data_IF_174290863245
#
_entry.id   IF_174290863245
#
_cell.length_a   1.000
_cell.length_b   1.000
_cell.length_c   1.000
_cell.angle_alpha   90.00
_cell.angle_beta   90.00
_cell.angle_gamma   90.00
#
_symmetry.space_group_name_H-M   'P 1'
#
loop_
_entity.id
_entity.type
_entity.pdbx_description
1 polymer ?
#
# COMPACT_ATOMS: atom_id res chain seq x y z
N UNK A 1 3.82 -23.76 -3.30
CA UNK A 1 4.80 -22.24 -3.12
C UNK A 1 4.05 -21.85 -2.03
N UNK A 2 4.16 -22.09 -0.85
CA UNK A 2 3.23 -21.29 0.57
C UNK A 2 3.70 -20.09 0.11
N UNK A 3 3.31 -18.80 -0.21
CA UNK A 3 3.85 -17.45 0.32
C UNK A 3 3.16 -17.15 1.60
N UNK A 4 3.35 -17.47 2.66
CA UNK A 4 3.25 -17.20 4.29
C UNK A 4 3.21 -15.45 4.59
N UNK A 5 2.69 -14.80 4.20
CA UNK A 5 2.12 -13.68 4.26
C UNK A 5 2.22 -13.00 5.91
N UNK A 6 3.26 -12.52 5.93
CA UNK A 6 3.32 -11.52 7.76
C UNK A 6 1.65 -11.14 8.08
N UNK A 7 1.25 -11.34 9.21
CA UNK A 7 0.23 -10.83 9.67
C UNK A 7 0.46 -10.40 11.19
N UNK A 8 0.55 -8.93 10.72
CA UNK A 8 0.60 -8.24 12.00
C UNK A 8 -0.42 -7.56 12.97
N UNK A 9 -0.91 -8.23 13.91
CA UNK A 9 -2.03 -8.03 14.96
C UNK A 9 -1.16 -7.20 16.30
N UNK A 10 -1.90 -6.06 16.03
CA UNK A 10 -1.47 -5.48 17.39
C UNK A 10 -2.73 -4.14 17.64
N UNK A 11 -2.89 -4.06 18.99
CA UNK A 11 -3.87 -2.82 19.70
C UNK A 11 -3.96 -1.66 19.50
N UNK A 12 -4.96 -0.62 18.46
CA UNK A 12 -5.18 0.67 18.04
C UNK A 12 -4.26 1.37 19.05
N UNK A 13 -3.02 2.04 18.89
CA UNK A 13 -2.29 3.19 19.18
C UNK A 13 -1.04 2.23 19.56
N UNK A 14 -0.39 1.38 19.21
CA UNK A 14 0.67 0.72 19.28
C UNK A 14 1.34 0.72 18.04
N UNK A 15 1.68 1.73 17.52
CA UNK A 15 2.46 1.96 16.11
C UNK A 15 2.56 0.67 14.92
N UNK A 16 1.50 -0.17 14.73
CA UNK A 16 0.73 -0.57 13.61
C UNK A 16 1.76 -0.14 12.35
N UNK A 17 1.13 1.46 12.03
CA UNK A 17 1.87 1.85 10.74
C UNK A 17 3.12 1.67 10.49
N UNK A 18 4.21 1.93 11.73
CA UNK A 18 5.37 1.96 11.57
C UNK A 18 5.81 0.15 11.08
N UNK A 19 5.12 -0.70 11.71
CA UNK A 19 5.30 -2.09 11.29
C UNK A 19 5.06 -2.79 9.73
N UNK A 20 3.84 -2.38 9.49
CA UNK A 20 3.23 -2.04 8.17
C UNK A 20 4.36 -1.46 7.17
N UNK A 21 4.81 -0.08 7.27
CA UNK A 21 5.50 0.66 6.74
C UNK A 21 7.57 -0.47 6.50
N UNK A 22 7.61 -0.93 7.90
CA UNK A 22 8.39 -1.82 7.49
C UNK A 22 8.29 -3.12 6.40
N UNK A 23 7.84 -3.66 6.71
CA UNK A 23 6.96 -4.56 5.46
C UNK A 23 7.08 -4.58 4.59
N UNK A 24 5.93 -3.27 4.36
CA UNK A 24 6.19 -2.65 2.71
C UNK A 24 7.42 -2.29 2.14
N UNK A 25 8.39 -1.50 2.83
CA UNK A 25 9.88 -1.47 2.35
C UNK A 25 10.66 -2.42 1.97
N UNK A 26 10.45 -3.49 3.12
CA UNK A 26 11.10 -4.66 2.62
C UNK A 26 10.90 -5.83 1.54
N UNK A 27 9.34 -5.56 1.11
CA UNK A 27 8.84 -5.61 0.21
C UNK A 27 9.15 -5.30 -1.17
N UNK A 28 9.65 -3.87 -0.86
CA UNK A 28 10.33 -2.77 -2.37
C UNK A 28 11.52 -2.47 -2.57
N UNK A 29 12.41 -3.35 -1.38
CA UNK A 29 13.62 -3.18 -1.45
C UNK A 29 14.20 -4.65 -2.20
N UNK A 30 13.09 -5.68 -1.95
CA UNK A 30 13.59 -6.90 -2.69
C UNK A 30 13.31 -6.70 -4.34
N UNK A 31 12.58 -5.38 -4.82
CA UNK A 31 12.42 -4.71 -5.96
C UNK A 31 13.06 -4.04 -6.41
N UNK A 32 14.22 -3.49 -5.64
CA UNK A 32 15.07 -2.57 -5.96
C UNK A 32 16.62 -3.54 -6.35
N UNK A 33 16.62 -3.06 -7.61
CA UNK A 33 17.58 -3.89 -8.87
C UNK A 33 18.65 -2.50 -9.99
N UNK A 34 19.99 -3.36 -9.78
CA UNK A 34 20.77 -2.03 -10.20
C UNK A 34 20.66 -0.83 -9.94
N UNK A 35 20.10 -0.50 -8.91
CA UNK A 35 20.18 1.05 -8.31
C UNK A 35 18.67 1.82 -8.97
N UNK A 36 17.95 0.99 -9.38
CA UNK A 36 16.47 1.62 -10.31
C UNK A 36 15.42 1.02 -9.10
N UNK A 37 14.07 1.35 -8.73
CA UNK A 37 13.34 0.45 -8.50
C UNK A 37 12.26 0.36 -9.37
N UNK A 38 11.83 -0.95 -9.77
CA UNK A 38 10.85 -1.32 -10.94
C UNK A 38 9.88 -1.55 -9.87
N UNK A 39 9.12 -0.35 -10.38
CA UNK A 39 7.93 -0.05 -9.86
C UNK A 39 6.84 -1.35 -10.31
N UNK A 40 7.08 -1.63 -11.65
CA UNK A 40 6.16 -2.49 -12.54
C UNK A 40 5.40 -3.73 -12.36
N UNK A 41 6.74 -3.93 -11.49
CA UNK A 41 7.10 -5.41 -10.74
C UNK A 41 6.19 -6.03 -9.76
N UNK A 42 5.30 -4.98 -9.25
CA UNK A 42 4.81 -5.50 -8.12
C UNK A 42 3.50 -4.24 -7.55
N UNK A 43 2.54 -4.66 -6.94
CA UNK A 43 1.47 -3.75 -6.55
C UNK A 43 1.17 -4.83 -5.26
N UNK A 44 0.61 -3.53 -4.14
CA UNK A 44 0.63 -3.70 -2.84
C UNK A 44 -1.12 -3.45 -2.91
N UNK A 45 -2.12 -3.84 -1.93
CA UNK A 45 -3.24 -3.86 -1.20
C UNK A 45 -3.22 -3.64 0.49
N UNK A 46 -3.77 -2.79 0.44
CA UNK A 46 -4.36 -1.96 1.93
C UNK A 46 -5.69 -2.32 2.07
N UNK A 47 -5.77 -3.32 2.67
CA UNK A 47 -7.64 -3.34 3.21
C UNK A 47 -7.95 -2.53 5.26
N UNK A 48 -8.36 -1.18 4.64
CA UNK A 48 -8.91 -0.91 5.86
C UNK A 48 -10.57 -0.84 6.16
N UNK A 49 -10.68 -1.04 7.54
CA UNK A 49 -11.99 -1.44 8.06
C UNK A 49 -12.90 -0.49 7.52
N UNK A 50 -12.77 0.39 7.03
CA UNK A 50 -13.70 1.54 6.98
C UNK A 50 -13.29 2.83 6.13
N UNK A 51 -13.85 3.51 5.31
CA UNK A 51 -13.94 4.74 4.56
C UNK A 51 -13.10 5.92 5.07
N UNK A 52 -12.95 6.57 6.23
CA UNK A 52 -12.32 7.32 6.72
C UNK A 52 -11.16 7.28 7.29
N UNK A 53 -10.72 5.68 7.65
CA UNK A 53 -9.15 4.89 7.72
C UNK A 53 -8.28 5.11 6.53
N UNK A 54 -9.32 4.68 5.62
CA UNK A 54 -9.02 4.46 4.45
C UNK A 54 -8.34 5.12 3.63
N UNK A 55 -8.77 6.69 3.62
CA UNK A 55 -8.26 8.09 3.41
C UNK A 55 -7.03 8.39 4.12
N UNK A 56 -7.12 8.68 5.42
CA UNK A 56 -6.30 8.97 6.51
C UNK A 56 -4.67 7.93 6.13
N UNK A 57 -5.22 6.57 6.07
CA UNK A 57 -3.73 5.58 5.18
C UNK A 57 -3.73 5.95 3.78
N UNK A 58 -4.45 6.31 3.42
CA UNK A 58 -4.05 6.35 1.63
C UNK A 58 -3.11 7.85 1.62
N UNK A 59 -3.16 8.62 2.74
CA UNK A 59 -2.50 10.21 2.43
C UNK A 59 -1.51 10.21 3.63
N UNK A 60 -1.48 9.09 4.36
CA UNK A 60 -0.28 8.55 5.03
C UNK A 60 0.82 8.02 4.37
N UNK A 61 0.50 6.82 3.75
CA UNK A 61 0.97 5.71 2.54
C UNK A 61 1.80 7.09 1.94
N UNK A 62 0.93 7.73 1.21
CA UNK A 62 1.38 8.21 -0.28
C UNK A 62 2.35 9.51 0.39
N UNK A 63 2.44 9.72 1.40
CA UNK A 63 3.84 11.65 1.82
C UNK A 63 4.77 10.03 2.49
N UNK A 64 4.91 8.90 2.90
CA UNK A 64 6.20 8.14 2.89
C UNK A 64 6.68 8.08 2.13
N UNK A 65 5.87 7.69 0.86
CA UNK A 65 6.23 6.61 -0.39
C UNK A 65 7.03 7.74 -1.32
N UNK A 66 5.94 8.84 -1.34
CA UNK A 66 6.51 9.75 -2.02
C UNK A 66 8.16 10.21 -2.38
N UNK A 67 9.01 9.79 -1.48
CA UNK A 67 10.01 10.04 -1.93
C UNK A 67 10.83 8.52 -2.79
N UNK A 68 10.10 7.66 -2.77
CA UNK A 68 10.74 6.59 -3.95
C UNK A 68 9.61 6.73 -4.64
N UNK A 69 9.05 7.46 -5.30
CA UNK A 69 8.35 8.25 -6.55
C UNK A 69 6.86 6.74 -6.81
N UNK A 70 6.22 6.42 -5.60
CA UNK A 70 5.69 5.49 -5.55
C UNK A 70 4.47 6.14 -5.43
N UNK A 71 3.09 5.54 -6.24
CA UNK A 71 1.99 5.89 -6.08
C UNK A 71 1.20 5.76 -5.60
N UNK A 72 0.14 6.33 -4.66
CA UNK A 72 -0.86 5.59 -3.57
C UNK A 72 -2.33 6.03 -4.03
N UNK A 73 -2.83 5.07 -3.97
CA UNK A 73 -4.75 5.28 -3.98
C UNK A 73 -5.36 4.95 -3.49
N UNK A 74 -6.50 5.59 -3.12
CA UNK A 74 -8.30 4.49 -2.53
C UNK A 74 -8.70 4.80 -3.59
N UNK A 75 -9.15 2.86 -3.47
CA UNK A 75 -10.28 2.25 -4.26
C UNK A 75 -11.89 2.39 -3.34
N UNK A 76 -12.09 3.04 -2.76
CA UNK A 76 -13.47 3.00 -2.06
C UNK A 76 -14.77 3.16 -2.82
N UNK A 77 -15.51 3.01 -2.52
CA UNK A 77 -17.37 3.38 -2.67
C UNK A 77 -17.13 3.35 -4.58
N UNK A 78 -17.56 4.55 -4.97
CA UNK A 78 -17.99 4.66 -6.82
C UNK A 78 -16.28 5.20 -7.56
N UNK A 79 -15.39 5.39 -6.73
CA UNK A 79 -14.09 5.78 -7.10
C UNK A 79 -13.37 4.35 -8.59
N UNK A 80 -13.96 4.97 -9.67
CA UNK A 80 -13.19 4.08 -10.86
C UNK A 80 -11.90 4.21 -10.69
N UNK A 81 -11.24 4.04 -10.49
CA UNK A 81 -9.75 4.44 -11.33
C UNK A 81 -9.25 3.89 -12.92
N UNK A 82 -8.95 4.48 -14.24
CA UNK A 82 -8.65 4.30 -14.87
C UNK A 82 -8.06 3.24 -14.91
N UNK A 83 -7.75 2.94 -16.38
CA UNK A 83 -6.76 1.16 -16.55
C UNK A 83 -4.92 1.74 -16.34
N UNK A 84 -5.07 3.19 -16.85
CA UNK A 84 -3.56 3.97 -16.58
C UNK A 84 -3.38 4.06 -15.70
N UNK A 85 -4.52 4.53 -14.84
CA UNK A 85 -4.40 5.38 -13.26
C UNK A 85 -3.80 4.23 -12.83
N UNK A 86 -4.60 2.89 -12.96
CA UNK A 86 -4.64 1.10 -11.73
C UNK A 86 -3.08 0.91 -12.09
N UNK A 87 -2.51 1.41 -13.51
CA UNK A 87 -1.01 0.61 -13.74
C UNK A 87 0.36 1.70 -13.54
N UNK A 88 -0.32 2.67 -13.19
CA UNK A 88 0.74 3.70 -12.49
C UNK A 88 0.57 4.04 -11.07
N UNK A 89 -0.09 3.12 -10.17
CA UNK A 89 -0.52 2.92 -9.08
C UNK A 89 0.64 1.73 -8.33
N UNK A 90 0.97 2.15 -7.25
CA UNK A 90 1.94 1.34 -6.82
C UNK A 90 1.22 0.67 -5.89
N UNK A 91 0.30 1.23 -4.86
CA UNK A 91 -0.01 0.81 -4.13
C UNK A 91 -1.69 1.02 -3.95
N UNK A 92 -2.58 0.31 -3.59
CA UNK A 92 -3.75 0.29 -3.42
C UNK A 92 -4.74 0.51 -1.74
N UNK A 93 -5.67 1.37 -1.70
CA UNK A 93 -6.08 1.38 -0.32
C UNK A 93 -7.44 1.30 -0.43
N UNK A 94 -8.27 -0.31 -0.21
CA UNK A 94 -9.22 -0.47 -0.64
C UNK A 94 -10.58 -0.21 1.14
N UNK A 95 -11.60 -0.84 1.24
CA UNK A 95 -12.29 -1.30 2.37
C UNK A 95 -12.81 -2.82 1.95
N UNK A 96 -12.97 -3.85 2.76
CA UNK A 96 -13.73 -5.03 2.11
C UNK A 96 -15.27 -4.81 2.20
N UNK A 97 -15.73 -4.57 1.37
CA UNK A 97 -16.92 -4.56 0.86
C UNK A 97 -17.77 -5.76 1.63
N UNK A 98 -18.54 -5.35 2.94
CA UNK A 98 -20.06 -5.95 3.88
C UNK A 98 -20.41 -5.10 4.04
#
# INVERSE_FOLDING_TARGET
MHTSGPQVCAPTGAGKTNIAMISILHEIAQHFKDGYLHKDEFKIVYVAPMQALAAEVTSTFSHRLSPLNMTVRELTGDMQLSKNELEETQMIVTTPEK
#
